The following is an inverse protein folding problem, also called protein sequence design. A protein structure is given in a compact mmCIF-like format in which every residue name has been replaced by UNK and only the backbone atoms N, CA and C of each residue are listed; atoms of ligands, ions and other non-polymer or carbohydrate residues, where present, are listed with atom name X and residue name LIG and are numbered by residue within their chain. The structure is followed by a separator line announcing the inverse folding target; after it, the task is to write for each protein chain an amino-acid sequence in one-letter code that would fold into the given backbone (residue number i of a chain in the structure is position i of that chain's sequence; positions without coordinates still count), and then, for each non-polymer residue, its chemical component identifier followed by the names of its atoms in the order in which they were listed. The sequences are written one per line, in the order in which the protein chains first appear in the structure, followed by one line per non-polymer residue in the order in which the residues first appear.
data_IF_350071102709
#
_entry.id   IF_350071102709
#
_cell.length_a   1.000
_cell.length_b   1.000
_cell.length_c   1.000
_cell.angle_alpha   90.00
_cell.angle_beta   90.00
_cell.angle_gamma   90.00
#
_symmetry.space_group_name_H-M   'P 1'
#
loop_
_entity.id
_entity.type
_entity.pdbx_description
1 polymer ?
#
# COMPACT_ATOMS: atom_id res chain seq x y z
N UNK A 1 1.94 65.09 -34.02
CA UNK A 1 1.46 63.50 -34.41
C UNK A 1 2.19 62.69 -33.51
N UNK A 2 1.59 62.29 -31.99
CA UNK A 2 1.99 61.83 -31.32
C UNK A 2 1.49 59.92 -31.71
N UNK A 3 2.27 58.83 -31.97
CA UNK A 3 1.30 57.66 -31.41
C UNK A 3 1.60 57.26 -30.29
N UNK A 4 1.14 56.89 -29.55
CA UNK A 4 1.21 55.86 -28.25
C UNK A 4 0.51 54.69 -28.67
N UNK A 5 1.70 53.50 -28.43
CA UNK A 5 1.40 52.48 -28.66
C UNK A 5 1.35 51.84 -27.43
N UNK A 6 0.17 51.07 -26.95
CA UNK A 6 -0.24 50.73 -26.17
C UNK A 6 0.00 49.11 -25.98
N UNK A 7 1.09 49.10 -24.84
CA UNK A 7 1.53 47.45 -24.59
C UNK A 7 0.14 46.96 -24.25
N UNK A 8 -0.59 45.77 -24.25
CA UNK A 8 -1.23 45.02 -23.76
C UNK A 8 -0.46 43.79 -23.00
N UNK A 9 -0.04 43.53 -21.43
CA UNK A 9 0.39 42.78 -21.11
C UNK A 9 -0.58 41.59 -20.72
N UNK A 10 -1.08 40.30 -20.96
CA UNK A 10 -1.77 39.59 -21.21
C UNK A 10 -0.81 38.38 -19.97
N UNK A 11 -1.38 38.51 -18.95
CA UNK A 11 -1.25 37.84 -17.95
C UNK A 11 -1.60 36.55 -18.05
N UNK A 12 -1.02 35.93 -18.30
CA UNK A 12 -1.41 33.95 -18.25
C UNK A 12 -1.25 33.88 -17.04
N UNK A 13 -2.35 33.86 -16.36
CA UNK A 13 -2.52 32.76 -14.42
C UNK A 13 -2.56 31.47 -14.80
N UNK A 14 -1.06 30.86 -15.24
CA UNK A 14 -1.13 29.28 -14.24
C UNK A 14 -2.06 29.13 -13.22
N UNK A 15 -3.13 28.57 -13.38
CA UNK A 15 -4.04 28.08 -11.94
C UNK A 15 -3.34 26.88 -11.95
N UNK A 16 -2.03 26.39 -11.42
CA UNK A 16 -1.85 24.84 -10.77
C UNK A 16 -3.13 24.98 -9.81
N UNK A 17 -3.70 23.67 -10.24
CA UNK A 17 -4.96 23.19 -9.96
C UNK A 17 -4.24 22.15 -8.75
N UNK A 18 -4.28 22.71 -7.55
CA UNK A 18 -3.71 21.38 -6.84
C UNK A 18 -5.64 20.43 -6.06
N UNK A 19 -5.37 19.55 -7.68
CA UNK A 19 -6.36 18.90 -6.50
C UNK A 19 -6.50 18.21 -5.57
N UNK A 20 -6.82 18.22 -4.42
CA UNK A 20 -6.89 17.18 -3.27
C UNK A 20 -7.60 16.24 -3.28
N UNK A 21 -7.19 15.31 -3.68
CA UNK A 21 -7.90 13.80 -3.58
C UNK A 21 -8.68 14.40 -2.68
N UNK A 22 -10.43 13.89 -2.99
CA UNK A 22 -11.32 13.91 -2.40
C UNK A 22 -11.01 12.24 -1.54
N UNK A 23 -11.51 12.07 -0.44
CA UNK A 23 -11.73 11.06 0.07
C UNK A 23 -12.23 10.19 -0.47
N UNK A 24 -11.99 8.67 -0.76
CA UNK A 24 -13.25 7.98 -1.51
C UNK A 24 -13.73 6.81 -0.95
N UNK A 25 -14.52 6.08 -1.24
CA UNK A 25 -14.71 5.06 -0.66
C UNK A 25 -13.86 3.42 -1.32
N UNK A 26 -12.98 2.96 -0.48
CA UNK A 26 -12.26 1.96 -1.45
C UNK A 26 -13.74 0.92 -2.27
N UNK A 27 -13.42 0.67 -3.21
CA UNK A 27 -13.78 -0.37 -4.11
C UNK A 27 -14.30 -1.82 -3.42
N UNK A 28 -14.78 -2.71 -3.48
CA UNK A 28 -15.41 -3.72 -2.84
C UNK A 28 -14.06 -4.89 -3.43
N UNK A 29 -13.80 -4.70 -4.52
CA UNK A 29 -12.32 -5.82 -4.92
C UNK A 29 -11.27 -5.35 -4.08
N UNK A 30 -11.19 -3.88 -3.39
CA UNK A 30 -9.85 -3.34 -2.51
C UNK A 30 -10.09 -3.57 -1.22
N UNK A 31 -11.18 -3.84 -0.86
CA UNK A 31 -11.97 -4.05 0.65
C UNK A 31 -11.43 -5.65 0.77
N UNK A 32 -11.53 -6.38 -0.47
CA UNK A 32 -11.96 -7.93 -0.28
C UNK A 32 -9.96 -8.52 -0.48
N UNK A 33 -9.11 -7.57 -0.99
CA UNK A 33 -7.76 -7.19 -0.92
C UNK A 33 -7.57 -7.22 0.86
N UNK A 34 -7.83 -6.23 0.75
CA UNK A 34 -7.56 -5.93 2.65
C UNK A 34 -7.72 -6.76 3.38
N UNK A 35 -9.02 -7.41 3.59
CA UNK A 35 -9.75 -8.32 4.34
C UNK A 35 -8.22 -9.72 4.31
N UNK A 36 -8.02 -10.32 2.65
CA UNK A 36 -7.74 -11.25 2.59
C UNK A 36 -6.05 -10.60 3.30
N UNK A 37 -5.50 -9.73 2.90
CA UNK A 37 -4.10 -9.51 3.91
C UNK A 37 -4.35 -9.71 5.10
N UNK A 38 -5.94 -9.17 5.62
CA UNK A 38 -5.71 -9.19 7.27
C UNK A 38 -5.88 -10.34 7.65
N UNK A 39 -6.20 -11.07 6.84
CA UNK A 39 -6.73 -12.91 7.34
C UNK A 39 -5.13 -13.74 7.15
N UNK A 40 -4.01 -13.13 5.98
CA UNK A 40 -3.00 -13.83 5.73
C UNK A 40 -1.65 -13.30 7.09
N UNK A 41 -1.95 -12.15 7.50
CA UNK A 41 -1.39 -11.69 8.33
C UNK A 41 -1.42 -11.47 9.85
N UNK A 42 -2.74 -12.08 9.96
CA UNK A 42 -3.22 -12.44 11.19
C UNK A 42 -2.97 -13.26 12.41
N UNK A 43 -4.03 -13.38 13.64
CA UNK A 43 -3.42 -14.44 14.36
C UNK A 43 -3.57 -15.90 13.49
N UNK A 44 -4.47 -16.20 12.99
CA UNK A 44 -5.12 -17.23 12.41
C UNK A 44 -3.71 -17.68 10.98
N UNK A 45 -3.75 -16.37 10.37
CA UNK A 45 -2.26 -16.86 9.61
C UNK A 45 -0.72 -16.30 10.04
N UNK A 46 -0.15 -15.63 9.04
CA UNK A 46 1.17 -15.71 9.66
C UNK A 46 1.71 -15.78 10.75
N UNK A 47 1.30 -14.81 11.68
CA UNK A 47 1.23 -14.31 12.87
C UNK A 47 1.48 -15.86 13.86
N UNK A 48 0.44 -16.81 13.64
CA UNK A 48 0.24 -18.15 14.01
C UNK A 48 0.95 -18.90 13.36
N UNK A 49 1.13 -19.03 12.64
CA UNK A 49 2.23 -19.85 12.16
C UNK A 49 3.74 -20.31 12.21
N UNK A 50 4.07 -18.50 12.48
CA UNK A 50 4.85 -17.64 12.81
C UNK A 50 5.98 -18.61 14.24
N UNK A 51 4.66 -18.46 15.48
CA UNK A 51 4.95 -18.91 16.54
C UNK A 51 4.60 -20.38 16.59
N UNK A 52 3.95 -20.99 15.59
CA UNK A 52 3.87 -22.71 15.55
C UNK A 52 5.49 -23.53 14.67
N UNK A 53 6.35 -22.21 14.15
CA UNK A 53 6.98 -22.49 13.45
C UNK A 53 6.15 -23.91 11.81
N UNK A 54 5.09 -23.40 11.37
CA UNK A 54 4.84 -24.35 10.57
C UNK A 54 5.52 -23.68 9.05
N UNK A 55 6.21 -24.10 8.14
CA UNK A 55 7.11 -23.27 7.35
C UNK A 55 5.87 -23.55 6.33
N UNK A 56 5.31 -24.65 6.14
CA UNK A 56 4.56 -24.74 5.18
C UNK A 56 3.28 -23.32 4.58
N UNK A 57 2.59 -22.81 5.95
CA UNK A 57 1.43 -22.44 6.25
C UNK A 57 2.41 -21.22 6.03
N UNK A 58 3.56 -21.02 6.92
CA UNK A 58 4.35 -19.02 6.30
C UNK A 58 4.63 -19.10 5.25
N UNK A 59 5.34 -19.80 4.26
CA UNK A 59 5.48 -19.68 3.04
C UNK A 59 3.94 -19.51 2.11
N UNK A 60 2.67 -20.16 2.18
CA UNK A 60 1.41 -19.82 1.47
C UNK A 60 1.01 -18.77 2.40
N UNK A 61 1.17 -18.13 3.14
CA UNK A 61 0.74 -16.43 4.07
C UNK A 61 1.55 -15.91 3.28
N UNK A 62 2.82 -15.88 3.41
CA UNK A 62 3.47 -15.26 2.03
C UNK A 62 3.46 -14.90 0.47
N UNK A 63 3.34 -15.83 0.07
CA UNK A 63 2.88 -16.51 -1.00
C UNK A 63 1.27 -14.97 -1.22
N UNK A 64 0.52 -15.10 -0.62
CA UNK A 64 -0.69 -14.79 -0.62
C UNK A 64 -0.29 -13.15 -0.31
N UNK A 65 -0.13 -12.61 0.72
CA UNK A 65 0.48 -11.78 0.65
C UNK A 65 0.95 -10.79 -0.08
N UNK A 66 2.26 -11.43 -0.60
CA UNK A 66 3.01 -11.03 -2.29
C UNK A 66 2.03 -11.02 -3.36
N UNK A 67 1.07 -11.86 -3.36
CA UNK A 67 -0.21 -11.21 -4.86
C UNK A 67 -0.96 -10.07 -4.41
N UNK A 68 -1.22 -10.08 -3.45
CA UNK A 68 -2.36 -8.59 -2.98
C UNK A 68 -1.19 -7.87 -3.40
N UNK A 69 -0.16 -7.68 -2.78
CA UNK A 69 0.52 -6.02 -2.76
C UNK A 69 1.12 -6.26 -4.13
N UNK A 70 0.71 -6.81 -5.15
CA UNK A 70 1.32 -6.46 -6.48
C UNK A 70 -0.44 -6.20 -7.26
N UNK A 71 -0.78 -6.62 -6.50
CA UNK A 71 -2.67 -6.03 -7.08
C UNK A 71 -2.66 -4.72 -6.49
N UNK A 72 -2.47 -4.06 -5.34
CA UNK A 72 -2.37 -3.19 -4.30
C UNK A 72 -1.37 -1.85 -4.91
N UNK A 73 -0.23 -2.33 -5.50
CA UNK A 73 0.36 -1.56 -6.28
C UNK A 73 0.20 -1.26 -7.72
N UNK A 74 -0.53 -2.05 -8.62
CA UNK A 74 -1.07 -1.56 -9.61
C UNK A 74 -2.18 -0.24 -9.65
N UNK A 75 -2.91 -1.09 -8.76
CA UNK A 75 -4.21 0.15 -7.73
C UNK A 75 -3.59 1.61 -7.91
N UNK A 76 -2.30 1.73 -6.61
CA UNK A 76 -1.63 2.76 -6.54
C UNK A 76 -1.30 3.68 -7.93
N UNK A 77 -0.97 2.78 -8.77
CA UNK A 77 0.11 3.23 -9.82
C UNK A 77 -1.32 3.83 -10.34
N UNK A 78 -2.28 3.42 -10.82
CA UNK A 78 -3.27 4.03 -11.67
C UNK A 78 -3.57 5.13 -11.08
N UNK A 79 -3.93 5.24 -9.81
CA UNK A 79 -3.59 6.61 -9.16
C UNK A 79 -2.40 7.24 -8.71
N UNK A 80 -1.46 7.26 -9.29
CA UNK A 80 -0.02 8.18 -9.40
C UNK A 80 -0.33 8.38 -7.86
N UNK A 81 -0.11 7.50 -6.51
CA UNK A 81 0.42 7.97 -5.77
C UNK A 81 1.53 7.21 -5.58
N UNK A 82 2.75 8.40 -4.95
CA UNK A 82 4.11 7.09 -5.15
C UNK A 82 4.68 7.18 -4.05
N UNK A 83 4.31 7.78 -2.97
CA UNK A 83 4.52 7.04 -1.64
C UNK A 83 3.78 5.86 -1.38
N UNK A 84 2.29 5.52 -1.73
CA UNK A 84 1.69 4.23 -1.96
C UNK A 84 1.87 2.96 -2.61
N UNK A 85 2.79 3.28 -4.01
CA UNK A 85 3.21 2.57 -4.98
C UNK A 85 4.75 2.17 -4.03
N UNK A 86 5.31 3.26 -3.11
CA UNK A 86 6.61 2.22 -2.92
C UNK A 86 6.37 1.83 -1.20
N UNK A 87 5.29 1.90 -0.51
CA UNK A 87 4.69 0.96 0.46
C UNK A 87 4.26 -0.51 -0.26
N UNK A 88 3.44 -0.43 -0.76
CA UNK A 88 3.32 -1.52 -1.77
C UNK A 88 4.44 -2.49 -2.60
N UNK A 89 5.51 -1.73 -3.08
CA UNK A 89 6.55 -2.30 -3.92
C UNK A 89 7.64 -2.76 -2.05
N UNK A 90 7.73 -2.34 -1.15
CA UNK A 90 8.53 -2.53 -0.21
C UNK A 90 7.57 -3.71 0.78
N UNK A 91 6.17 -3.89 0.42
CA UNK A 91 5.70 -5.18 1.50
C UNK A 91 5.58 -6.24 0.50
N UNK A 92 5.49 -6.03 -0.69
CA UNK A 92 5.57 -7.17 -1.36
C UNK A 92 6.64 -7.91 -1.64
N UNK A 93 7.95 -7.31 -1.44
CA UNK A 93 9.68 -7.50 -1.75
C UNK A 93 9.42 -8.27 -0.09
N UNK A 94 8.97 -7.46 1.34
CA UNK A 94 9.43 -8.26 2.57
C UNK A 94 8.78 -9.44 2.36
N UNK A 95 7.39 -9.69 1.65
CA UNK A 95 6.75 -10.95 1.14
C UNK A 95 7.13 -12.16 0.87
N UNK A 96 7.64 -11.28 -0.37
CA UNK A 96 8.91 -12.40 -1.21
C UNK A 96 9.82 -13.19 -0.47
N UNK A 97 10.59 -12.00 0.27
CA UNK A 97 11.81 -12.63 1.21
C UNK A 97 11.52 -13.65 2.42
N UNK A 98 10.21 -13.15 2.96
CA UNK A 98 9.70 -13.93 3.81
C UNK A 98 9.45 -15.67 3.04
N UNK A 99 8.59 -15.55 1.86
CA UNK A 99 8.21 -16.82 1.36
C UNK A 99 9.46 -17.59 1.08
N UNK A 100 10.66 -17.02 0.49
CA UNK A 100 11.71 -17.54 0.55
C UNK A 100 12.74 -18.25 1.90
N UNK A 101 12.49 -17.29 2.97
CA UNK A 101 12.94 -17.62 4.10
C UNK A 101 12.32 -18.94 4.92
N UNK A 102 10.85 -19.47 4.74
CA UNK A 102 9.88 -20.04 5.49
C UNK A 102 10.11 -20.96 4.05
N UNK A 103 10.66 -21.13 2.81
CA UNK A 103 11.07 -22.72 2.45
C UNK A 103 12.24 -22.95 2.48
N UNK A 104 13.14 -22.05 3.05
CA UNK A 104 14.19 -22.43 3.73
C UNK A 104 14.58 -23.24 5.41
N UNK A 105 13.78 -22.98 5.61
CA UNK A 105 13.36 -23.05 7.57
C UNK A 105 14.12 -21.93 7.63
N UNK A 106 14.26 -20.99 7.50
CA UNK A 106 15.30 -19.81 7.91
C UNK A 106 14.80 -19.13 8.65
N UNK A 107 14.99 -19.22 9.79
CA UNK A 107 13.70 -18.93 11.38
C UNK A 107 14.53 -17.19 11.59
N UNK A 108 15.98 -16.92 11.62
CA UNK A 108 16.47 -15.63 11.30
C UNK A 108 15.57 -14.71 9.68
N UNK A 109 15.82 -15.82 8.81
CA UNK A 109 15.33 -14.66 7.77
C UNK A 109 13.85 -14.52 7.84
N UNK A 110 13.14 -15.35 8.47
CA UNK A 110 11.42 -15.21 8.66
C UNK A 110 11.44 -14.15 10.04
N UNK A 111 12.27 -13.78 10.89
CA UNK A 111 11.92 -12.76 11.98
C UNK A 111 12.52 -11.91 10.90
N UNK A 112 13.22 -11.18 10.04
CA UNK A 112 13.44 -9.73 9.60
C UNK A 112 12.76 -9.56 8.79
N UNK A 113 12.22 -10.52 7.68
CA UNK A 113 11.30 -9.89 6.63
C UNK A 113 9.96 -9.82 7.20
N UNK A 114 9.55 -10.69 8.16
CA UNK A 114 8.04 -10.38 9.16
C UNK A 114 8.12 -8.51 9.69
N UNK A 115 9.85 -8.40 10.42
CA UNK A 115 9.66 -7.12 10.68
C UNK A 115 9.86 -5.98 9.64
N UNK A 116 10.10 -6.38 8.59
CA UNK A 116 10.16 -5.29 7.30
C UNK A 116 8.76 -5.34 6.51
N UNK A 117 7.82 -6.11 6.31
CA UNK A 117 6.67 -6.16 6.35
C UNK A 117 5.74 -5.21 7.22
N UNK A 118 5.77 -4.80 8.66
CA UNK A 118 5.16 -4.42 9.54
C UNK A 118 4.96 -2.88 9.07
N UNK A 119 5.82 -2.35 8.92
CA UNK A 119 5.92 -0.24 8.62
C UNK A 119 5.54 -0.39 6.82
N UNK A 120 6.15 -1.29 5.88
CA UNK A 120 4.87 -1.32 5.00
C UNK A 120 3.52 -1.34 5.04
N UNK A 121 2.82 -2.16 5.80
CA UNK A 121 1.35 -1.93 6.02
C UNK A 121 0.90 -0.96 6.85
N UNK A 122 1.76 -0.57 7.57
CA UNK A 122 1.33 0.35 8.59
C UNK A 122 1.22 1.87 8.15
N UNK A 123 2.48 2.16 7.13
CA UNK A 123 2.78 3.54 6.69
C UNK A 123 2.03 3.45 5.70
N UNK A 124 1.65 2.70 4.87
CA UNK A 124 0.27 2.91 3.80
C UNK A 124 -0.92 3.06 4.41
N UNK A 125 -1.52 2.64 5.50
CA UNK A 125 -2.76 2.94 5.83
C UNK A 125 -2.78 3.90 7.04
N UNK A 126 -1.48 4.70 7.50
CA UNK A 126 -1.62 5.58 8.25
C UNK A 126 -1.45 6.94 6.86
N UNK A 127 -1.13 6.78 6.33
CA UNK A 127 -0.98 7.81 5.35
C UNK A 127 -2.17 7.80 4.56
N UNK A 128 -2.66 6.90 3.80
CA UNK A 128 -4.03 6.51 2.94
C UNK A 128 -5.43 6.01 3.46
N UNK A 129 -5.37 5.96 4.53
CA UNK A 129 -6.55 5.28 5.27
C UNK A 129 -7.15 5.93 6.41
N UNK A 130 -8.59 6.26 6.30
CA UNK A 130 -9.10 7.05 7.44
C UNK A 130 -10.19 6.38 7.54
N UNK A 131 -10.59 6.31 8.83
CA UNK A 131 -11.45 5.50 9.76
C UNK A 131 -12.42 5.99 10.16
N UNK A 132 -13.94 5.57 9.70
CA UNK A 132 -15.37 6.25 9.92
C UNK A 132 -15.75 6.23 11.06
N UNK A 133 -16.73 7.37 11.86
CA UNK A 133 -17.17 6.77 12.94
C UNK A 133 -18.02 5.33 13.44
N UNK A 134 -18.54 5.30 11.46
CA UNK A 134 -19.39 4.16 11.60
C UNK A 134 -18.64 2.85 11.61
N UNK A 135 -17.07 3.14 11.36
CA UNK A 135 -16.05 1.61 11.42
C UNK A 135 -15.58 1.04 10.22
N UNK A 136 -16.32 1.95 9.24
CA UNK A 136 -15.66 1.94 8.04
C UNK A 136 -14.72 2.68 7.40
N UNK A 137 -14.15 2.42 5.98
CA UNK A 137 -12.75 3.23 5.95
C UNK A 137 -12.89 3.77 4.68
N UNK A 138 -12.33 4.98 4.34
CA UNK A 138 -12.13 5.58 3.60
C UNK A 138 -10.50 5.82 2.79
N UNK A 139 -10.56 5.51 1.31
CA UNK A 139 -9.13 6.55 0.55
C UNK A 139 -8.68 7.77 0.89
N UNK A 140 -7.74 8.43 1.74
CA UNK A 140 -7.83 9.67 1.72
C UNK A 140 -6.06 10.62 0.66
#
# INVERSE_FOLDING_TARGET
MRRTFGLCLLAVAVAFGLTALANEKPTMEFQDLMKSNAAAAGPMGLRGHVNAKDYDAIAKDAATLKANLAKIEAFWTQKKVDDAIAFAKAGGKAAADLEAAAKAKDDAGIAAANMALTPACGGCHMAHRERLPDMSFEIK
#
